data_IF_029766691319
#
_entry.id   IF_029766691319
#
_cell.length_a   1.000
_cell.length_b   1.000
_cell.length_c   1.000
_cell.angle_alpha   90.00
_cell.angle_beta   90.00
_cell.angle_gamma   90.00
#
_symmetry.space_group_name_H-M   'P 1'
#
loop_
_entity.id
_entity.type
_entity.pdbx_description
1 polymer ?
#
# COMPACT_ATOMS: atom_id res chain seq x y z
N UNK A 1 15.05 76.41 28.37
CA UNK A 1 16.47 76.46 27.34
C UNK A 1 15.50 75.40 25.93
N UNK A 2 15.73 76.44 24.82
CA UNK A 2 15.91 75.75 23.87
C UNK A 2 16.97 75.12 23.02
N UNK A 3 17.66 73.89 23.37
CA UNK A 3 18.48 73.24 22.59
C UNK A 3 18.32 72.49 21.57
N UNK A 4 18.76 73.77 20.37
CA UNK A 4 18.52 72.75 19.14
C UNK A 4 19.08 71.69 18.92
N UNK A 5 20.43 71.16 19.67
CA UNK A 5 21.16 69.93 19.27
C UNK A 5 20.33 68.88 19.71
N UNK A 6 19.80 69.01 20.63
CA UNK A 6 19.04 67.94 22.01
C UNK A 6 17.32 67.97 21.08
N UNK A 7 16.92 68.62 20.15
CA UNK A 7 15.73 68.52 19.31
C UNK A 7 15.70 67.88 17.66
N UNK A 8 17.10 67.96 17.23
CA UNK A 8 17.64 67.16 15.98
C UNK A 8 17.61 65.84 16.48
N UNK A 9 18.68 65.86 17.13
CA UNK A 9 18.33 64.08 18.34
C UNK A 9 17.29 63.57 18.58
N UNK A 10 16.30 63.95 19.05
CA UNK A 10 15.07 63.65 18.82
C UNK A 10 14.25 63.33 18.05
N UNK A 11 14.56 64.31 16.96
CA UNK A 11 13.87 64.09 15.70
C UNK A 11 14.09 62.39 14.73
N UNK A 12 15.67 62.54 15.18
CA UNK A 12 16.69 61.34 14.23
C UNK A 12 15.95 60.13 14.95
N UNK A 13 16.19 60.01 16.59
CA UNK A 13 15.55 58.84 17.15
C UNK A 13 13.86 58.35 16.74
N UNK A 14 12.95 59.51 16.57
CA UNK A 14 11.71 59.29 16.66
C UNK A 14 11.47 58.69 15.02
N UNK A 15 12.35 59.34 13.81
CA UNK A 15 12.48 58.75 12.74
C UNK A 15 13.05 56.97 12.49
N UNK A 16 14.32 56.92 13.04
CA UNK A 16 14.90 55.65 13.44
C UNK A 16 13.45 54.34 14.05
N UNK A 17 12.59 54.83 14.92
CA UNK A 17 11.92 54.28 15.53
C UNK A 17 10.51 53.62 14.79
N UNK A 18 9.87 54.88 14.01
CA UNK A 18 8.96 54.47 12.97
C UNK A 18 9.39 54.09 12.08
N UNK A 19 10.67 53.53 11.37
CA UNK A 19 11.32 53.31 10.11
C UNK A 19 11.41 51.84 10.95
N UNK A 20 11.99 51.83 11.89
CA UNK A 20 11.67 49.97 12.74
C UNK A 20 10.55 49.59 12.88
N UNK A 21 9.48 50.20 13.17
CA UNK A 21 8.21 49.72 13.28
C UNK A 21 7.72 49.51 12.15
N UNK A 22 7.78 50.05 10.77
CA UNK A 22 7.65 50.02 9.51
C UNK A 22 8.00 48.81 9.18
N UNK A 23 9.26 48.71 9.14
CA UNK A 23 9.94 47.65 8.73
C UNK A 23 9.22 45.97 9.79
N UNK A 24 9.31 46.07 10.66
CA UNK A 24 8.72 45.28 11.62
C UNK A 24 7.68 44.88 11.18
N UNK A 25 6.67 45.87 11.24
CA UNK A 25 5.34 45.80 10.76
C UNK A 25 4.96 45.44 9.33
N UNK A 26 5.56 45.66 8.60
CA UNK A 26 5.86 44.72 7.30
C UNK A 26 6.30 43.54 7.15
N UNK A 27 7.22 43.55 8.17
CA UNK A 27 7.82 41.67 7.98
C UNK A 27 7.12 40.90 8.74
N UNK A 28 6.28 41.39 9.87
CA UNK A 28 4.78 41.09 10.61
C UNK A 28 3.49 40.60 9.98
N UNK A 29 3.45 41.44 8.85
CA UNK A 29 2.33 41.33 7.91
C UNK A 29 2.56 40.61 6.39
N UNK A 30 3.76 40.81 6.14
CA UNK A 30 4.17 39.84 4.65
C UNK A 30 5.49 38.99 4.68
N UNK A 31 5.12 38.69 6.05
CA UNK A 31 6.36 37.71 6.34
C UNK A 31 6.39 36.32 5.50
N UNK A 32 6.60 36.27 4.87
CA UNK A 32 6.45 34.49 3.63
C UNK A 32 6.72 33.69 4.96
N UNK A 33 5.60 32.77 4.79
CA UNK A 33 5.53 31.63 5.01
C UNK A 33 5.65 30.69 4.20
N UNK A 34 6.85 29.72 4.56
CA UNK A 34 7.31 28.89 3.67
C UNK A 34 6.17 27.83 2.98
N UNK A 35 5.63 27.79 1.92
CA UNK A 35 4.49 26.84 1.32
C UNK A 35 5.48 25.85 1.49
N UNK A 36 3.99 24.45 2.38
CA UNK A 36 4.29 23.27 2.42
C UNK A 36 3.64 22.64 1.81
N UNK A 37 4.36 21.93 0.83
CA UNK A 37 4.14 21.49 -0.02
C UNK A 37 4.60 19.48 0.19
N UNK A 38 4.82 19.34 1.80
CA UNK A 38 5.63 18.27 1.49
C UNK A 38 3.98 17.00 2.27
N UNK A 39 4.24 15.94 1.21
CA UNK A 39 2.87 15.24 1.38
C UNK A 39 3.14 14.35 2.84
N UNK A 40 1.88 14.35 3.30
CA UNK A 40 1.68 13.72 4.41
C UNK A 40 0.30 13.01 5.08
N UNK A 41 0.47 12.34 5.53
CA UNK A 41 -0.67 11.14 5.96
C UNK A 41 -0.77 10.17 4.68
N UNK A 42 0.15 9.87 3.86
CA UNK A 42 0.05 8.96 2.73
C UNK A 42 -0.48 7.70 2.62
N UNK A 43 -1.62 7.41 2.77
CA UNK A 43 -2.82 6.50 2.38
C UNK A 43 -2.79 5.85 1.40
N UNK A 44 -2.58 4.32 1.35
CA UNK A 44 -3.27 3.36 0.17
C UNK A 44 -4.24 2.88 0.42
N UNK A 45 -5.40 2.77 -0.27
CA UNK A 45 -6.89 2.31 -0.19
C UNK A 45 -7.30 2.15 -1.62
N UNK A 46 -8.39 1.41 -1.38
CA UNK A 46 -8.95 0.80 -2.14
C UNK A 46 -8.64 -0.24 -3.74
N UNK A 47 -7.71 -1.32 -2.63
CA UNK A 47 -6.48 -2.00 -3.52
C UNK A 47 -7.47 -3.19 -4.10
N UNK A 48 -7.68 -2.76 -5.75
CA UNK A 48 -8.14 -3.77 -6.36
C UNK A 48 -7.19 -4.45 -7.21
N UNK A 49 -7.77 -5.63 -7.89
CA UNK A 49 -6.79 -6.30 -9.41
C UNK A 49 -6.03 -5.55 -10.18
N UNK A 50 -6.60 -4.39 -10.71
CA UNK A 50 -5.88 -3.56 -11.71
C UNK A 50 -5.98 -1.90 -11.19
N UNK A 51 -6.34 -1.18 -9.85
CA UNK A 51 -6.29 -0.28 -9.47
C UNK A 51 -6.50 0.09 -8.27
N UNK A 52 -5.82 0.85 -7.62
CA UNK A 52 -5.46 1.24 -6.31
C UNK A 52 -5.88 2.97 -6.22
N UNK A 53 -6.02 2.93 -5.00
CA UNK A 53 -6.17 4.76 -4.65
C UNK A 53 -5.26 5.33 -3.39
N UNK A 54 -4.39 6.35 -3.95
CA UNK A 54 -3.79 6.97 -3.63
C UNK A 54 -4.35 8.17 -2.40
N UNK A 55 -3.96 8.49 -1.61
CA UNK A 55 -4.21 9.66 -0.72
C UNK A 55 -3.38 10.55 0.05
N UNK A 56 -3.17 11.45 0.18
CA UNK A 56 -2.16 12.33 0.98
C UNK A 56 -3.17 13.84 1.52
N UNK A 57 -2.13 14.52 1.87
CA UNK A 57 -2.36 15.99 2.29
C UNK A 57 -1.51 17.03 2.14
N UNK A 58 -1.60 18.10 1.77
CA UNK A 58 -0.65 19.40 2.13
C UNK A 58 -1.04 20.09 2.11
N UNK A 59 0.16 21.26 3.05
CA UNK A 59 -0.16 22.48 3.72
C UNK A 59 -0.96 23.62 2.89
N UNK A 60 -0.56 23.91 1.59
CA UNK A 60 -1.27 24.28 0.68
C UNK A 60 -1.99 24.03 -0.37
N UNK A 61 -2.72 24.44 -1.08
CA UNK A 61 -2.98 24.11 -2.85
C UNK A 61 -2.03 23.82 -3.61
N UNK A 62 -2.13 22.85 -4.00
CA UNK A 62 -0.98 22.10 -4.75
C UNK A 62 -1.54 20.85 -5.66
N UNK A 63 -0.96 20.86 -6.73
CA UNK A 63 -1.57 19.60 -7.96
C UNK A 63 -0.06 18.63 -7.62
N UNK A 64 -0.23 17.76 -7.30
CA UNK A 64 0.72 15.88 -7.19
C UNK A 64 0.43 15.65 -8.57
N UNK A 65 1.61 14.63 -8.82
CA UNK A 65 1.50 13.69 -10.01
C UNK A 65 2.10 12.50 -9.16
N UNK A 66 1.50 11.15 -8.82
CA UNK A 66 1.85 10.36 -8.28
C UNK A 66 2.69 9.40 -9.65
N UNK A 67 4.35 9.11 -9.22
CA UNK A 67 5.35 8.68 -10.33
C UNK A 67 5.42 7.05 -9.63
N UNK A 68 5.68 5.91 -10.70
CA UNK A 68 4.67 4.66 -10.05
C UNK A 68 5.45 3.67 -11.16
N UNK A 69 6.16 3.04 -10.38
CA UNK A 69 6.47 1.91 -11.52
C UNK A 69 6.92 0.16 -10.84
N UNK A 70 7.31 -0.91 -11.40
CA UNK A 70 7.25 -2.08 -10.92
C UNK A 70 8.44 -2.42 -10.38
N UNK A 71 9.41 -1.62 -10.52
CA UNK A 71 10.63 -1.40 -9.67
C UNK A 71 10.66 -0.11 -8.80
N UNK A 72 11.92 0.07 -7.28
CA UNK A 72 11.69 0.73 -6.65
C UNK A 72 12.65 1.96 -7.53
N UNK A 73 13.80 1.71 -8.36
CA UNK A 73 14.25 2.80 -9.38
C UNK A 73 13.74 3.08 -10.29
N UNK A 74 13.10 3.24 -10.83
CA UNK A 74 12.60 2.81 -12.20
C UNK A 74 10.86 3.11 -12.31
N UNK A 75 10.69 4.61 -11.52
CA UNK A 75 9.23 4.71 -11.54
C UNK A 75 8.50 5.70 -12.94
N UNK A 76 8.81 4.77 -14.24
CA UNK A 76 8.19 5.30 -15.59
C UNK A 76 7.03 5.56 -15.68
N UNK A 77 6.20 5.41 -15.00
CA UNK A 77 4.43 5.95 -15.10
C UNK A 77 3.67 7.03 -14.23
N UNK A 78 3.13 7.69 -14.73
CA UNK A 78 2.74 9.27 -14.62
C UNK A 78 1.24 8.88 -14.01
N UNK A 79 0.66 9.52 -12.81
CA UNK A 79 -0.72 9.78 -13.04
C UNK A 79 -0.28 11.26 -12.12
N UNK A 80 -1.14 12.41 -12.85
CA UNK A 80 -1.23 13.78 -12.57
C UNK A 80 -2.93 14.16 -12.11
N UNK A 81 -2.61 14.88 -11.06
CA UNK A 81 -3.99 14.84 -10.48
C UNK A 81 -4.58 16.13 -11.56
N UNK A 82 -5.89 16.43 -11.66
CA UNK A 82 -6.43 16.89 -12.03
C UNK A 82 -6.52 18.83 -11.94
N UNK A 83 -6.43 19.27 -10.40
CA UNK A 83 -6.56 20.04 -10.08
C UNK A 83 -5.95 20.86 -9.03
N UNK A 84 -6.17 21.64 -8.52
CA UNK A 84 -5.05 22.00 -7.18
C UNK A 84 -5.64 21.99 -5.81
N UNK A 85 -5.68 21.03 -5.21
CA UNK A 85 -6.29 20.79 -4.07
C UNK A 85 -5.13 20.53 -2.48
N UNK A 86 -5.67 20.64 -1.32
CA UNK A 86 -4.77 20.29 -0.22
C UNK A 86 -5.14 19.17 0.07
N UNK A 87 -6.29 18.29 -0.47
CA UNK A 87 -6.64 17.05 -0.03
C UNK A 87 -6.60 16.30 -1.34
N UNK A 88 -5.70 15.57 -1.65
CA UNK A 88 -5.63 15.13 -2.67
C UNK A 88 -5.81 13.11 -2.97
N UNK A 89 -6.53 13.14 -3.76
CA UNK A 89 -6.94 11.71 -4.24
C UNK A 89 -6.89 11.11 -5.94
N UNK A 90 -5.86 10.31 -5.26
CA UNK A 90 -5.12 9.66 -7.05
C UNK A 90 -6.05 8.35 -7.13
N UNK A 91 -6.80 7.79 -8.44
CA UNK A 91 -7.17 6.59 -8.48
C UNK A 91 -6.09 5.94 -9.60
N UNK A 92 -4.93 5.16 -9.02
CA UNK A 92 -4.17 4.46 -10.29
C UNK A 92 -4.97 3.19 -10.67
N UNK A 93 -4.94 3.28 -12.10
CA UNK A 93 -5.73 2.00 -13.24
C UNK A 93 -4.86 1.80 -13.93
N UNK A 94 -5.42 0.72 -14.95
CA UNK A 94 -4.31 -0.03 -15.82
C UNK A 94 -3.28 -1.10 -14.85
N UNK A 95 -3.09 -1.40 -13.78
CA UNK A 95 -2.70 -1.76 -13.07
C UNK A 95 -2.59 -3.43 -13.15
N UNK A 96 -1.17 -4.33 -13.60
CA UNK A 96 -1.51 -5.69 -13.47
C UNK A 96 -1.99 -6.28 -11.98
N UNK A 97 -2.95 -7.59 -12.09
CA UNK A 97 -2.91 -8.27 -10.51
C UNK A 97 -1.43 -8.70 -10.58
N UNK A 98 -1.81 -9.10 -8.75
CA UNK A 98 -0.64 -9.98 -8.32
C UNK A 98 0.78 -9.36 -8.26
N UNK A 99 0.40 -7.86 -8.64
CA UNK A 99 1.76 -6.76 -8.99
C UNK A 99 2.18 -6.13 -7.65
N UNK A 100 3.75 -6.11 -7.13
CA UNK A 100 3.78 -4.78 -6.44
C UNK A 100 4.82 -3.75 -7.18
N UNK A 101 4.09 -2.58 -6.78
CA UNK A 101 4.58 -1.45 -7.26
C UNK A 101 4.80 -0.52 -6.24
N UNK A 102 5.45 0.13 -7.02
CA UNK A 102 6.90 1.50 -5.87
C UNK A 102 6.26 2.44 -6.58
N UNK A 103 6.03 3.77 -5.84
CA UNK A 103 5.70 5.14 -6.02
C UNK A 103 6.09 6.12 -5.13
N UNK A 104 6.16 7.21 -5.97
CA UNK A 104 6.98 8.42 -5.36
C UNK A 104 5.73 9.15 -5.41
N UNK A 105 5.86 10.60 -4.85
CA UNK A 105 4.94 11.81 -5.03
C UNK A 105 5.53 12.73 -5.17
N UNK A 106 5.50 13.86 -6.90
CA UNK A 106 5.58 14.85 -7.28
C UNK A 106 4.90 15.93 -7.04
N UNK A 107 5.71 17.16 -6.34
CA UNK A 107 4.48 18.41 -6.39
C UNK A 107 5.42 19.63 -6.86
N UNK A 108 5.21 20.10 -8.27
CA UNK A 108 6.10 21.31 -8.68
C UNK A 108 7.49 20.47 -8.91
N UNK A 109 8.35 20.83 -8.86
CA UNK A 109 9.72 20.49 -9.42
C UNK A 109 10.02 19.61 -8.38
N UNK A 110 9.31 19.29 -6.83
CA UNK A 110 9.97 18.63 -5.73
C UNK A 110 9.72 17.02 -6.01
N UNK A 111 10.36 16.24 -5.56
CA UNK A 111 9.66 14.70 -5.82
C UNK A 111 9.90 14.38 -3.88
N UNK A 112 9.25 13.51 -3.25
CA UNK A 112 8.88 13.44 -2.29
C UNK A 112 8.83 12.10 -1.95
N UNK A 113 9.20 11.30 -1.13
CA UNK A 113 9.11 9.39 -1.04
C UNK A 113 9.54 9.38 0.66
N UNK A 114 9.16 7.78 0.99
CA UNK A 114 9.17 7.54 2.38
C UNK A 114 10.45 7.63 3.15
N UNK A 115 11.04 8.84 3.17
CA UNK A 115 12.09 8.87 3.70
C UNK A 115 13.53 8.23 2.94
N UNK A 116 13.48 8.23 1.93
CA UNK A 116 14.78 7.75 1.28
C UNK A 116 14.47 6.63 0.59
N UNK A 117 12.86 6.06 0.59
CA UNK A 117 12.21 4.79 -0.09
C UNK A 117 10.88 5.22 -0.70
N UNK A 118 10.95 4.58 -1.80
CA UNK A 118 9.00 4.99 -2.30
C UNK A 118 8.16 4.10 -1.06
N UNK A 119 7.14 4.53 -1.05
CA UNK A 119 5.90 3.75 -0.79
C UNK A 119 5.89 2.87 -1.71
N UNK A 120 5.08 1.68 -1.42
CA UNK A 120 4.66 0.48 -1.58
C UNK A 120 2.90 -0.27 -1.89
N UNK A 121 2.90 -0.83 -2.60
CA UNK A 121 1.46 -1.36 -2.39
C UNK A 121 1.81 -2.64 -3.63
N UNK A 122 0.75 -4.00 -3.30
CA UNK A 122 0.45 -4.62 -4.28
C UNK A 122 -0.72 -5.22 -4.89
N UNK A 123 -1.23 -5.50 -5.69
CA UNK A 123 -2.56 -5.51 -6.18
C UNK A 123 -3.19 -6.98 -6.21
N UNK A 124 -4.43 -7.13 -5.86
CA UNK A 124 -5.05 -8.28 -5.39
C UNK A 124 -4.55 -9.29 -6.76
N UNK A 125 -4.91 -10.32 -6.53
CA UNK A 125 -4.63 -11.53 -7.74
C UNK A 125 -5.76 -11.12 -8.68
N UNK A 126 -5.79 -11.58 -9.51
CA UNK A 126 -6.46 -12.02 -10.74
C UNK A 126 -7.87 -13.14 -10.34
N UNK A 127 -8.82 -12.90 -9.98
CA UNK A 127 -10.24 -13.88 -9.55
C UNK A 127 -10.38 -14.59 -11.04
N UNK A 128 -9.92 -15.44 -11.36
CA UNK A 128 -10.10 -16.45 -12.39
C UNK A 128 -11.47 -16.32 -12.81
N UNK A 129 -11.99 -15.41 -13.92
CA UNK A 129 -13.50 -15.45 -14.93
C UNK A 129 -13.68 -16.85 -14.71
N UNK A 130 -14.63 -17.51 -13.88
CA UNK A 130 -15.24 -18.65 -13.96
C UNK A 130 -16.63 -18.13 -14.96
N UNK A 131 -16.35 -18.16 -16.13
CA UNK A 131 -17.38 -17.73 -17.18
C UNK A 131 -19.29 -18.88 -16.95
N UNK A 132 -19.93 -17.90 -16.09
CA UNK A 132 -21.00 -18.08 -16.54
C UNK A 132 -21.16 -18.21 -17.52
N UNK A 133 -21.61 -19.24 -18.53
CA UNK A 133 -22.33 -19.65 -19.24
C UNK A 133 -24.11 -19.58 -18.80
N UNK A 134 -24.37 -18.52 -19.27
CA UNK A 134 -25.87 -18.62 -19.47
C UNK A 134 -26.47 -20.07 -19.59
N UNK A 135 -26.84 -21.14 -18.79
CA UNK A 135 -28.21 -22.14 -18.78
C UNK A 135 -29.33 -21.34 -18.42
N UNK A 136 -30.17 -21.65 -19.21
CA UNK A 136 -31.74 -21.01 -19.39
C UNK A 136 -32.18 -22.14 -17.96
N UNK A 137 -33.41 -21.52 -17.47
CA UNK A 137 -34.55 -21.53 -16.99
C UNK A 137 -34.18 -22.57 -15.49
N UNK A 138 -35.13 -22.09 -14.33
CA UNK A 138 -35.23 -22.69 -13.50
C UNK A 138 -36.60 -23.57 -13.16
N UNK A 139 -36.18 -24.78 -13.27
CA UNK A 139 -36.92 -25.84 -12.54
C UNK A 139 -36.34 -26.35 -11.47
N UNK A 140 -36.88 -26.35 -10.15
CA UNK A 140 -37.06 -27.33 -9.13
C UNK A 140 -35.58 -28.05 -8.93
N UNK A 141 -35.47 -27.80 -7.78
CA UNK A 141 -34.29 -28.22 -6.48
C UNK A 141 -34.59 -29.88 -6.36
N UNK A 142 -33.14 -30.65 -6.64
CA UNK A 142 -33.53 -32.57 -6.02
C UNK A 142 -32.12 -32.06 -5.17
N UNK A 143 -32.35 -32.38 -4.00
CA UNK A 143 -30.83 -32.20 -3.52
C UNK A 143 -30.03 -33.56 -3.37
N UNK A 144 -29.16 -33.35 -4.24
CA UNK A 144 -28.31 -34.56 -4.89
C UNK A 144 -26.84 -34.36 -4.04
N UNK A 145 -26.37 -34.84 -2.83
CA UNK A 145 -25.45 -34.61 -2.13
C UNK A 145 -23.83 -34.99 -2.93
N UNK A 146 -23.41 -33.50 -3.22
CA UNK A 146 -21.66 -33.41 -3.84
C UNK A 146 -21.01 -34.51 -3.76
N UNK A 147 -20.68 -35.50 -4.54
CA UNK A 147 -19.53 -36.28 -4.26
C UNK A 147 -18.22 -35.66 -4.24
N UNK A 148 -17.89 -36.77 -2.59
CA UNK A 148 -16.77 -35.73 -2.12
C UNK A 148 -15.25 -36.59 -3.22
N UNK A 149 -14.53 -35.70 -3.78
CA UNK A 149 -13.63 -36.65 -4.63
C UNK A 149 -12.58 -36.94 -3.23
N UNK A 150 -12.63 -37.87 -3.25
CA UNK A 150 -11.20 -38.83 -1.94
C UNK A 150 -10.25 -38.82 -3.17
N UNK A 151 -9.26 -38.40 -3.21
CA UNK A 151 -7.83 -38.62 -4.01
C UNK A 151 -7.59 -39.64 -3.74
N UNK A 152 -7.44 -40.86 -4.58
CA UNK A 152 -7.31 -41.95 -5.18
C UNK A 152 -5.35 -42.40 -5.12
N UNK A 153 -5.23 -42.22 -3.98
CA UNK A 153 -3.73 -41.94 -3.98
C UNK A 153 -3.32 -43.98 -4.07
N UNK A 154 -2.70 -44.36 -5.04
CA UNK A 154 -2.26 -45.66 -5.05
C UNK A 154 -2.16 -46.16 -4.08
N UNK A 155 -3.04 -47.85 -3.51
CA UNK A 155 -2.94 -48.42 -2.90
C UNK A 155 -1.51 -49.05 -2.55
N UNK A 156 -0.79 -48.65 -1.69
CA UNK A 156 0.04 -48.94 -1.31
C UNK A 156 0.34 -50.58 -0.98
N UNK A 157 0.35 -51.83 -1.42
CA UNK A 157 -0.19 -52.62 -0.96
C UNK A 157 0.76 -53.84 -0.86
N UNK A 158 1.82 -53.37 -0.75
CA UNK A 158 2.60 -53.53 -0.27
C UNK A 158 4.01 -53.26 0.67
N UNK A 159 3.45 -52.93 1.57
CA UNK A 159 4.18 -52.83 2.95
C UNK A 159 3.83 -53.60 4.07
N UNK A 160 4.76 -54.59 4.22
CA UNK A 160 4.32 -55.88 5.13
C UNK A 160 4.99 -55.07 6.50
N UNK A 161 5.30 -54.36 6.58
CA UNK A 161 5.68 -53.69 8.12
C UNK A 161 4.85 -52.90 8.59
N UNK A 162 5.01 -53.48 9.87
CA UNK A 162 4.01 -53.01 11.01
C UNK A 162 4.51 -52.18 11.99
N UNK A 163 5.72 -51.67 12.26
CA UNK A 163 6.26 -50.33 12.90
C UNK A 163 5.92 -48.90 12.42
N UNK A 164 5.23 -48.42 13.25
CA UNK A 164 5.07 -46.72 12.27
C UNK A 164 5.93 -45.90 12.49
N UNK A 165 7.25 -46.66 13.46
CA UNK A 165 8.42 -45.42 13.29
C UNK A 165 9.21 -46.02 11.98
N UNK A 166 9.27 -47.07 11.46
CA UNK A 166 9.99 -47.85 10.31
C UNK A 166 8.93 -47.70 9.13
N UNK A 167 7.65 -47.56 8.71
CA UNK A 167 6.78 -47.11 7.98
C UNK A 167 7.57 -45.51 7.91
N UNK A 168 7.78 -44.79 8.25
CA UNK A 168 7.90 -43.34 7.87
C UNK A 168 9.55 -43.50 7.04
N UNK A 169 10.20 -44.40 7.63
CA UNK A 169 11.84 -44.16 6.28
C UNK A 169 11.62 -44.67 4.95
N UNK A 170 10.01 -45.43 5.08
CA UNK A 170 10.06 -45.92 3.66
C UNK A 170 8.67 -45.64 2.40
N UNK A 171 8.24 -44.15 2.77
CA UNK A 171 7.65 -43.52 2.01
C UNK A 171 8.24 -43.53 0.85
N UNK A 172 7.63 -44.29 -0.40
CA UNK A 172 7.78 -43.97 -1.74
C UNK A 172 8.77 -45.69 -2.22
N UNK A 173 9.00 -46.49 -1.43
CA UNK A 173 9.30 -46.97 -1.71
C UNK A 173 8.54 -48.55 -1.30
N UNK A 174 7.51 -48.45 -1.34
CA UNK A 174 6.17 -49.79 -1.65
C UNK A 174 5.19 -49.02 -0.27
N UNK A 175 5.70 -48.47 1.18
CA UNK A 175 4.54 -47.97 2.22
C UNK A 175 3.93 -46.40 1.67
N UNK A 176 3.21 -46.22 1.56
CA UNK A 176 2.45 -44.62 1.74
C UNK A 176 1.54 -44.02 2.97
N UNK A 177 1.50 -42.87 3.22
CA UNK A 177 1.31 -41.90 4.07
C UNK A 177 -0.10 -42.58 4.98
N UNK A 178 -0.90 -43.22 3.99
CA UNK A 178 -1.71 -43.89 4.06
C UNK A 178 -1.60 -45.57 5.84
N UNK A 179 -0.68 -45.67 4.92
CA UNK A 179 -0.32 -46.93 6.06
C UNK A 179 0.16 -46.49 7.42
N UNK A 180 0.69 -45.55 7.20
CA UNK A 180 1.55 -45.26 8.73
C UNK A 180 0.52 -44.30 9.24
N UNK A 181 -0.84 -43.37 8.67
CA UNK A 181 -1.90 -42.94 9.57
C UNK A 181 -2.74 -44.45 10.04
N UNK A 182 -2.59 -45.39 9.56
CA UNK A 182 -3.57 -46.58 9.45
C UNK A 182 -2.96 -46.96 11.36
N UNK A 183 -1.19 -47.74 11.03
CA UNK A 183 -0.94 -47.88 12.18
C UNK A 183 -0.67 -47.01 13.36
N UNK A 184 -0.49 -45.48 12.93
CA UNK A 184 -0.59 -44.79 14.15
C UNK A 184 -2.19 -44.81 14.95
N UNK A 185 -3.46 -44.88 14.29
CA UNK A 185 -4.74 -45.15 14.61
C UNK A 185 -5.15 -47.15 15.73
N UNK A 186 -4.29 -47.97 15.42
CA UNK A 186 -4.13 -48.78 16.68
C UNK A 186 -3.32 -48.49 17.64
N UNK A 187 -4.43 -48.50 18.81
CA UNK A 187 -4.88 -48.16 20.28
C UNK A 187 -3.27 -49.17 20.64
N UNK A 188 -2.37 -48.49 21.03
CA UNK A 188 -1.08 -49.01 21.70
C UNK A 188 -1.63 -49.87 22.65
N UNK A 189 -1.73 -51.11 22.16
CA UNK A 189 -1.44 -51.85 23.65
C UNK A 189 -0.22 -52.21 24.11
N UNK A 190 -0.38 -51.35 25.50
CA UNK A 190 1.65 -51.19 26.25
C UNK A 190 1.29 -52.79 27.03
N UNK A 191 2.29 -53.71 26.66
CA UNK A 191 1.98 -55.04 27.61
C UNK A 191 2.24 -54.30 29.40
#
# INVERSE_FOLDING_TARGET
>A
MNNPILKKILAIVVGIAVFAILVFGYFAIFGTRAADFEPRDVIVSNIEKNSVRATWATGVDSQGVVEYGTTPTALNFFAPEATKVKTHTIDLTLLSPNTTYYFDIRVGDTKYDNGGVPWTFTTKGAEASVATTPTATPTQATSQPTPIQRLKISDGTNCTETDCAKIKTLFGKGCSTQDYFLCLKKPTTTP
#
